data_IF_369513979602
#
_entry.id   IF_369513979602
#
_cell.length_a   1.000
_cell.length_b   1.000
_cell.length_c   1.000
_cell.angle_alpha   90.00
_cell.angle_beta   90.00
_cell.angle_gamma   90.00
#
_symmetry.space_group_name_H-M   'P 1'
#
loop_
_entity.id
_entity.type
_entity.pdbx_description
1 polymer ?
#
# COMPACT_ATOMS: atom_id res chain seq x y z
N UNK A 1 3.23 10.06 -13.22
CA UNK A 1 4.46 11.46 -13.88
C UNK A 1 5.49 11.25 -13.74
N UNK A 2 6.27 10.72 -12.70
CA UNK A 2 8.10 10.60 -12.50
C UNK A 2 8.23 9.86 -13.36
N UNK A 3 7.95 8.48 -14.07
CA UNK A 3 8.16 7.49 -15.13
C UNK A 3 8.39 8.39 -16.49
N UNK A 4 7.14 9.28 -16.77
CA UNK A 4 7.16 9.98 -18.07
C UNK A 4 8.84 11.39 -18.04
N UNK A 5 8.75 11.82 -16.81
CA UNK A 5 10.13 12.45 -16.72
C UNK A 5 11.50 12.00 -17.02
N UNK A 6 11.44 10.91 -16.62
CA UNK A 6 12.64 10.12 -16.84
C UNK A 6 12.98 9.40 -18.53
N UNK A 7 11.52 9.09 -19.03
CA UNK A 7 11.87 8.79 -20.23
C UNK A 7 11.77 10.08 -21.32
N UNK A 8 11.29 11.13 -20.88
CA UNK A 8 11.48 12.26 -21.58
C UNK A 8 12.85 12.82 -21.82
N UNK A 9 13.62 13.14 -20.01
CA UNK A 9 14.75 13.29 -20.54
C UNK A 9 16.15 11.87 -20.90
N UNK A 10 15.37 11.15 -21.24
CA UNK A 10 16.63 9.65 -21.71
C UNK A 10 15.91 10.00 -23.44
N UNK A 11 14.98 10.99 -24.00
CA UNK A 11 14.36 10.84 -24.62
C UNK A 11 15.52 12.17 -25.77
N UNK A 12 14.83 13.46 -24.61
CA UNK A 12 15.88 14.60 -24.57
C UNK A 12 17.37 14.77 -25.30
N UNK A 13 17.86 13.53 -24.31
CA UNK A 13 19.40 13.35 -24.01
C UNK A 13 19.41 12.51 -25.76
N UNK A 14 18.99 11.55 -25.85
CA UNK A 14 18.76 10.61 -27.24
C UNK A 14 18.89 11.77 -28.68
N UNK A 15 18.15 12.71 -28.49
CA UNK A 15 18.14 13.75 -29.79
C UNK A 15 18.93 14.57 -30.10
N UNK A 16 19.83 14.92 -28.29
CA UNK A 16 20.56 15.51 -28.38
C UNK A 16 22.19 14.91 -29.06
N UNK A 17 22.15 13.57 -28.31
CA UNK A 17 23.14 12.66 -28.98
C UNK A 17 23.17 12.35 -29.98
N UNK A 18 21.66 12.70 -31.20
CA UNK A 18 22.05 12.43 -32.80
C UNK A 18 22.62 13.86 -33.43
N UNK A 19 22.66 14.58 -32.68
CA UNK A 19 22.92 15.69 -33.49
C UNK A 19 24.72 16.30 -33.09
N UNK A 20 25.10 14.94 -32.51
CA UNK A 20 26.48 14.69 -31.74
C UNK A 20 27.18 13.80 -32.88
N UNK A 21 26.36 13.02 -33.05
CA UNK A 21 26.44 11.81 -34.27
C UNK A 21 26.87 12.58 -35.70
N UNK A 22 25.81 13.30 -35.83
CA UNK A 22 25.85 14.52 -37.10
C UNK A 22 27.08 14.75 -37.54
N UNK A 23 28.00 15.29 -36.64
CA UNK A 23 28.71 16.09 -36.43
C UNK A 23 30.40 15.36 -36.14
N UNK A 24 30.00 14.16 -36.41
CA UNK A 24 30.95 12.95 -36.75
C UNK A 24 31.78 12.51 -35.09
N UNK A 25 31.19 12.40 -34.15
CA UNK A 25 31.56 12.52 -32.62
C UNK A 25 31.39 11.19 -32.50
N UNK A 26 32.13 10.03 -31.95
CA UNK A 26 32.05 8.92 -32.02
C UNK A 26 31.04 8.93 -30.54
N UNK A 27 30.19 7.59 -30.89
CA UNK A 27 29.03 7.34 -29.83
C UNK A 27 29.80 6.96 -28.29
N UNK A 28 31.07 5.99 -28.41
CA UNK A 28 31.72 5.73 -27.59
C UNK A 28 31.74 7.28 -26.41
N UNK A 29 32.58 8.20 -27.01
CA UNK A 29 33.08 9.57 -26.65
C UNK A 29 31.70 10.34 -25.53
N UNK A 30 30.78 10.05 -26.26
CA UNK A 30 29.16 11.10 -26.05
C UNK A 30 29.17 10.27 -24.74
N UNK A 31 28.98 8.55 -24.70
CA UNK A 31 28.73 7.79 -23.39
C UNK A 31 29.55 8.21 -22.46
N UNK A 32 30.54 8.12 -22.69
CA UNK A 32 31.38 8.24 -21.53
C UNK A 32 31.10 10.04 -21.16
N UNK A 33 30.87 10.82 -21.79
CA UNK A 33 30.75 12.38 -21.70
C UNK A 33 29.49 12.58 -20.45
N UNK A 34 28.48 11.62 -20.95
CA UNK A 34 27.13 11.40 -20.28
C UNK A 34 27.25 11.15 -18.74
N UNK A 35 28.22 9.93 -18.81
CA UNK A 35 28.34 9.45 -17.31
C UNK A 35 29.15 10.36 -16.53
N UNK A 36 30.21 10.96 -17.30
CA UNK A 36 30.57 11.96 -16.62
C UNK A 36 29.85 13.51 -15.97
N UNK A 37 29.11 13.62 -17.26
CA UNK A 37 27.99 14.92 -16.82
C UNK A 37 26.94 14.65 -15.80
N UNK A 38 26.80 13.34 -15.58
CA UNK A 38 25.96 13.12 -14.73
C UNK A 38 26.69 12.78 -13.40
N UNK A 39 27.55 12.26 -12.94
CA UNK A 39 28.17 12.57 -11.74
C UNK A 39 28.20 14.14 -11.15
N UNK A 40 29.03 14.85 -12.13
CA UNK A 40 29.23 16.32 -11.74
C UNK A 40 27.50 16.54 -11.37
N UNK A 41 26.68 16.25 -12.17
CA UNK A 41 25.19 16.94 -11.57
C UNK A 41 24.80 16.41 -9.96
N UNK A 42 24.95 14.80 -10.27
CA UNK A 42 24.97 14.18 -8.72
C UNK A 42 26.06 14.98 -7.58
N UNK A 43 27.10 15.48 -7.94
CA UNK A 43 27.55 16.27 -6.48
C UNK A 43 27.61 17.54 -6.29
N UNK A 44 26.72 17.78 -7.69
CA UNK A 44 25.87 19.88 -7.25
C UNK A 44 24.43 19.58 -6.71
N UNK A 45 23.88 18.17 -6.99
CA UNK A 45 22.55 18.33 -6.12
C UNK A 45 22.72 18.34 -4.73
N UNK A 46 24.13 17.62 -4.63
CA UNK A 46 24.28 17.11 -3.37
C UNK A 46 24.62 18.65 -2.25
N UNK A 47 25.22 19.60 -2.52
CA UNK A 47 26.06 20.79 -2.33
C UNK A 47 24.49 21.71 -2.45
N UNK A 48 23.61 21.54 -2.77
CA UNK A 48 22.13 22.26 -3.28
C UNK A 48 21.08 22.10 -2.32
N UNK A 49 21.40 20.28 -1.57
CA UNK A 49 20.58 20.01 -1.15
C UNK A 49 20.74 20.29 0.61
N UNK A 50 18.92 20.84 0.38
CA UNK A 50 19.36 21.45 1.92
C UNK A 50 18.61 19.87 2.54
N UNK A 51 19.10 19.44 4.28
CA UNK A 51 18.37 18.22 4.96
C UNK A 51 18.27 18.90 5.75
N UNK A 52 16.71 18.04 5.95
CA UNK A 52 15.59 18.51 6.63
C UNK A 52 15.84 16.99 7.60
N UNK A 53 16.42 17.39 8.82
CA UNK A 53 15.80 16.02 9.79
C UNK A 53 14.66 15.69 10.36
N UNK A 54 14.60 14.44 10.13
CA UNK A 54 12.81 13.71 10.29
C UNK A 54 12.68 13.83 12.13
N UNK A 55 12.13 15.17 12.40
CA UNK A 55 11.50 14.95 13.62
C UNK A 55 9.97 14.55 14.13
N UNK A 56 9.97 13.47 14.68
CA UNK A 56 8.57 12.97 14.74
C UNK A 56 7.84 14.31 15.46
N UNK A 57 7.94 15.37 16.03
CA UNK A 57 7.54 16.36 16.77
C UNK A 57 7.14 17.30 15.63
N UNK A 58 7.59 17.37 14.45
CA UNK A 58 7.38 18.25 13.00
C UNK A 58 7.25 17.41 12.17
N UNK A 59 6.01 17.23 11.72
CA UNK A 59 5.55 16.59 10.54
C UNK A 59 4.87 17.21 9.74
N UNK A 60 4.99 18.69 9.24
CA UNK A 60 4.64 19.66 8.62
C UNK A 60 5.59 19.65 7.33
N UNK A 61 6.38 20.03 7.14
CA UNK A 61 7.65 19.56 6.07
C UNK A 61 7.23 18.55 5.54
N UNK A 62 7.30 17.23 5.73
CA UNK A 62 6.72 15.82 5.19
C UNK A 62 5.47 15.72 4.62
N UNK A 63 4.33 16.45 5.53
CA UNK A 63 2.94 16.50 4.59
C UNK A 63 2.76 17.41 3.30
N UNK A 64 4.21 18.39 3.41
CA UNK A 64 4.16 19.30 2.04
C UNK A 64 4.87 18.49 0.81
N UNK A 65 5.92 18.09 1.18
CA UNK A 65 6.07 17.27 0.34
C UNK A 65 5.33 15.87 -0.46
N UNK A 66 4.87 15.56 0.65
CA UNK A 66 3.43 14.77 -0.17
C UNK A 66 2.31 15.25 -0.50
N UNK A 67 1.96 16.74 -0.36
CA UNK A 67 1.39 17.62 -0.93
C UNK A 67 1.61 17.69 -2.03
N UNK A 68 2.70 18.37 -2.51
CA UNK A 68 3.00 18.49 -3.87
C UNK A 68 3.42 17.44 -4.43
N UNK A 69 3.60 16.04 -4.35
CA UNK A 69 3.56 15.05 -4.63
C UNK A 69 2.16 14.28 -5.13
N UNK A 70 1.09 14.67 -4.65
CA UNK A 70 -0.10 14.73 -4.35
C UNK A 70 -1.03 15.64 -5.66
N UNK A 71 -0.41 16.81 -5.46
CA UNK A 71 -1.26 18.27 -6.36
C UNK A 71 -1.40 17.53 -7.53
N UNK A 72 -0.53 17.62 -8.35
CA UNK A 72 -0.20 17.08 -9.87
C UNK A 72 -1.58 15.87 -10.44
N UNK A 73 -2.24 15.36 -9.57
CA UNK A 73 -2.53 13.87 -10.02
C UNK A 73 -4.46 14.36 -9.42
N UNK A 74 -5.35 13.02 -9.61
CA UNK A 74 -6.57 12.96 -9.92
C UNK A 74 -7.08 13.47 -8.15
N UNK A 75 -6.10 13.38 -7.01
CA UNK A 75 -6.76 13.73 -5.68
C UNK A 75 -6.47 15.22 -5.08
N UNK A 76 -6.06 15.71 -6.16
CA UNK A 76 -6.44 17.74 -6.32
C UNK A 76 -7.21 18.31 -5.08
N UNK A 77 -9.02 17.72 -4.91
CA UNK A 77 -9.39 17.91 -3.83
C UNK A 77 -9.26 17.38 -2.43
N UNK A 78 -8.49 16.54 -2.14
CA UNK A 78 -8.69 16.13 -0.75
C UNK A 78 -6.92 15.76 -0.99
N UNK A 79 -6.29 16.47 -1.08
CA UNK A 79 -4.88 15.72 -1.11
C UNK A 79 -3.70 16.47 0.01
N UNK A 80 -4.52 17.03 1.21
CA UNK A 80 -4.07 17.35 2.28
C UNK A 80 -4.54 15.97 3.36
N UNK A 81 -5.32 15.77 3.24
CA UNK A 81 -5.90 14.50 4.30
C UNK A 81 -5.17 13.37 3.80
N UNK A 82 -4.81 13.03 2.38
CA UNK A 82 -4.05 11.79 2.25
C UNK A 82 -2.98 12.04 2.02
N UNK A 83 -2.10 13.13 2.07
CA UNK A 83 -0.38 13.56 2.60
C UNK A 83 -0.59 13.17 4.01
N UNK A 84 -1.57 13.71 5.18
CA UNK A 84 -1.65 13.42 6.55
C UNK A 84 -1.61 11.88 6.88
N UNK A 85 -2.74 11.03 6.05
CA UNK A 85 -2.47 9.70 6.06
C UNK A 85 -1.66 8.96 5.83
N UNK A 86 -0.86 9.26 4.80
CA UNK A 86 0.46 8.99 4.38
C UNK A 86 1.57 8.90 5.20
N UNK A 87 2.07 10.57 5.73
CA UNK A 87 2.94 10.34 6.59
C UNK A 87 2.48 9.81 7.67
N UNK A 88 1.35 9.92 8.72
CA UNK A 88 0.83 9.08 9.55
C UNK A 88 1.47 7.41 9.72
N UNK A 89 1.08 6.90 8.33
CA UNK A 89 1.25 5.58 7.77
C UNK A 89 2.79 5.44 8.27
N UNK A 90 3.67 5.70 6.98
CA UNK A 90 5.62 6.03 7.55
C UNK A 90 5.54 5.50 8.71
N UNK A 91 5.33 6.77 9.48
CA UNK A 91 5.84 7.09 11.21
C UNK A 91 5.53 6.05 11.96
N UNK A 92 4.26 5.69 11.64
CA UNK A 92 3.96 4.24 12.86
C UNK A 92 4.92 2.97 12.25
N UNK A 93 5.21 2.81 11.15
CA UNK A 93 5.84 1.68 10.73
C UNK A 93 7.46 1.70 10.45
N UNK A 94 7.87 2.86 10.37
CA UNK A 94 9.41 3.83 10.87
C UNK A 94 9.71 3.40 11.82
N UNK A 95 11.04 2.66 11.63
CA UNK A 95 12.21 2.38 12.77
C UNK A 95 12.84 3.72 12.66
N UNK A 96 12.75 3.92 13.79
CA UNK A 96 13.89 5.76 13.88
C UNK A 96 15.29 5.22 13.81
N UNK A 97 16.02 4.13 14.43
CA UNK A 97 17.32 3.81 14.40
C UNK A 97 18.03 3.49 13.24
N UNK A 98 16.94 2.89 12.09
CA UNK A 98 17.70 2.38 11.06
C UNK A 98 17.50 3.21 10.20
N UNK A 99 16.47 4.49 10.37
CA UNK A 99 15.81 4.98 9.04
C UNK A 99 15.27 4.56 7.83
N UNK A 100 14.82 2.96 7.83
CA UNK A 100 14.02 2.26 7.06
C UNK A 100 12.76 1.81 7.54
N UNK A 101 11.89 1.80 6.42
CA UNK A 101 10.28 1.39 6.68
C UNK A 101 10.30 0.28 5.41
N UNK A 102 9.69 -0.48 6.12
CA UNK A 102 9.73 -2.39 5.26
C UNK A 102 7.68 -1.64 4.86
N UNK A 103 7.77 -1.42 3.82
CA UNK A 103 6.43 -1.78 2.85
C UNK A 103 5.87 -2.62 3.12
N UNK A 104 6.14 -4.24 3.57
CA UNK A 104 5.34 -5.19 3.81
C UNK A 104 4.51 -4.49 5.00
N UNK A 105 4.59 -4.11 5.69
CA UNK A 105 3.80 -3.83 7.00
C UNK A 105 3.03 -2.93 6.27
N UNK A 106 3.04 -2.27 5.58
CA UNK A 106 1.83 -1.26 4.84
C UNK A 106 0.73 -1.84 3.89
N UNK A 107 -0.12 -2.08 4.51
CA UNK A 107 -1.09 -2.16 3.76
C UNK A 107 -2.36 -1.53 3.09
N UNK A 108 -2.65 -1.52 1.52
CA UNK A 108 -3.59 -0.67 1.05
C UNK A 108 -4.44 -1.20 0.51
N UNK A 109 -5.80 -0.52 1.24
CA UNK A 109 -6.95 -1.78 1.24
C UNK A 109 -8.19 -0.81 0.50
N UNK A 110 -8.53 -0.74 -0.71
CA UNK A 110 -9.43 0.03 -1.36
C UNK A 110 -10.74 -0.89 -1.31
N UNK A 111 -11.67 -0.33 -1.22
CA UNK A 111 -13.26 -0.64 -1.21
C UNK A 111 -13.84 0.62 -1.99
N UNK A 112 -14.82 0.30 -3.14
CA UNK A 112 -15.88 1.01 -3.88
C UNK A 112 -16.83 1.03 -2.68
N UNK A 113 -17.42 3.04 -3.10
CA UNK A 113 -18.09 3.44 -2.36
C UNK A 113 -17.85 4.26 -1.41
N UNK A 114 -18.76 5.33 -1.12
CA UNK A 114 -18.71 6.50 -0.12
C UNK A 114 -17.92 7.49 -0.70
N UNK A 115 -17.33 8.32 -0.23
CA UNK A 115 -16.84 9.58 -0.91
C UNK A 115 -15.42 9.54 -0.47
N UNK A 116 -14.09 10.01 -1.48
CA UNK A 116 -12.83 9.88 -1.46
C UNK A 116 -12.32 10.35 0.16
N UNK A 117 -13.21 11.39 0.72
CA UNK A 117 -13.05 12.29 2.31
C UNK A 117 -12.77 10.92 2.98
N UNK A 118 -13.98 9.95 3.11
CA UNK A 118 -14.10 8.71 4.07
C UNK A 118 -12.98 7.67 4.15
N UNK A 119 -11.88 8.61 3.52
CA UNK A 119 -10.38 7.58 3.01
C UNK A 119 -9.55 7.78 5.11
N UNK A 120 -9.60 6.66 5.33
CA UNK A 120 -8.95 6.19 7.18
C UNK A 120 -7.75 5.76 6.96
N UNK A 121 -7.00 6.16 7.71
CA UNK A 121 -6.03 5.24 8.33
C UNK A 121 -6.37 4.45 9.64
N UNK A 122 -5.87 2.88 9.39
CA UNK A 122 -6.50 1.94 10.35
C UNK A 122 -5.03 1.52 11.01
N UNK A 123 -4.69 1.40 12.05
CA UNK A 123 -3.64 1.30 13.03
C UNK A 123 -4.14 -0.12 12.92
N UNK A 124 -4.16 -1.12 12.48
CA UNK A 124 -4.01 -2.43 12.51
C UNK A 124 -4.50 -3.21 11.06
N UNK A 125 -5.01 -4.14 10.71
CA UNK A 125 -5.45 -4.93 10.10
C UNK A 125 -6.76 -5.11 9.37
N UNK A 126 -7.20 -4.85 7.96
CA UNK A 126 -8.51 -4.57 7.14
C UNK A 126 -8.35 -6.22 6.47
N UNK A 127 -9.42 -6.93 6.49
CA UNK A 127 -9.55 -8.29 5.78
C UNK A 127 -10.87 -7.83 5.18
N UNK A 128 -10.93 -8.21 3.42
CA UNK A 128 -12.20 -7.86 3.10
C UNK A 128 -13.04 -8.95 3.28
N UNK A 129 -13.80 -9.68 4.77
CA UNK A 129 -14.33 -10.97 5.06
C UNK A 129 -15.34 -10.54 5.89
N UNK A 130 -16.70 -11.01 6.39
CA UNK A 130 -17.37 -11.23 7.15
C UNK A 130 -17.10 -12.32 8.24
N UNK A 131 -17.79 -11.83 9.07
CA UNK A 131 -18.05 -12.85 10.47
C UNK A 131 -18.71 -14.13 9.61
N UNK A 132 -18.32 -15.47 9.80
CA UNK A 132 -19.10 -16.48 9.15
C UNK A 132 -20.73 -16.60 9.70
N UNK A 133 -20.82 -15.98 10.94
CA UNK A 133 -22.35 -16.38 10.60
C UNK A 133 -22.39 -14.59 11.16
N UNK A 134 -24.00 -13.71 10.85
CA UNK A 134 -24.44 -12.70 11.01
C UNK A 134 -24.53 -12.18 12.65
N UNK A 135 -24.61 -13.60 12.86
CA UNK A 135 -25.43 -13.56 14.54
C UNK A 135 -24.45 -13.76 15.64
N UNK A 136 -23.01 -13.51 15.35
CA UNK A 136 -21.62 -13.51 16.05
C UNK A 136 -21.80 -12.03 16.40
N UNK A 137 -21.26 -12.05 17.92
CA UNK A 137 -21.23 -10.58 18.96
C UNK A 137 -19.66 -9.72 18.07
N UNK A 138 -19.65 -8.58 18.28
CA UNK A 138 -18.69 -7.62 18.40
C UNK A 138 -17.88 -8.18 19.59
N UNK A 139 -16.26 -7.92 19.28
CA UNK A 139 -15.71 -8.48 20.63
C UNK A 139 -14.90 -7.02 20.86
N UNK A 140 -14.56 -7.31 22.00
CA UNK A 140 -13.55 -6.47 22.97
C UNK A 140 -12.99 -7.36 23.40
N UNK A 141 -11.51 -6.60 23.30
CA UNK A 141 -10.24 -7.64 23.98
C UNK A 141 -10.02 -9.08 23.37
N UNK A 142 -9.76 -9.14 22.12
CA UNK A 142 -10.09 -10.54 21.40
C UNK A 142 -8.22 -11.09 21.68
N UNK A 143 -8.50 -12.21 21.93
CA UNK A 143 -7.64 -13.21 21.65
C UNK A 143 -8.02 -13.77 20.51
N UNK A 144 -7.36 -13.94 19.52
CA UNK A 144 -7.43 -14.27 18.47
C UNK A 144 -6.39 -15.43 17.77
N UNK A 145 -7.02 -16.17 17.26
CA UNK A 145 -6.08 -18.01 17.15
C UNK A 145 -6.17 -18.10 15.38
N UNK A 146 -4.92 -17.43 15.10
CA UNK A 146 -4.38 -17.71 13.41
C UNK A 146 -4.36 -19.15 13.24
N UNK A 147 -5.02 -19.82 12.12
CA UNK A 147 -4.99 -20.98 11.97
C UNK A 147 -5.39 -21.12 10.58
N UNK A 148 -4.22 -22.06 10.20
CA UNK A 148 -3.53 -22.60 8.60
C UNK A 148 -4.79 -24.09 8.48
N UNK A 149 -4.70 -24.52 9.11
CA UNK A 149 -5.45 -25.68 9.53
C UNK A 149 -7.08 -26.03 9.19
N UNK A 150 -7.31 -26.75 7.91
CA UNK A 150 -8.69 -27.05 7.41
C UNK A 150 -9.60 -27.73 8.82
N UNK A 151 -10.82 -26.72 8.32
CA UNK A 151 -11.48 -27.25 9.93
C UNK A 151 -12.08 -28.59 8.95
N UNK A 152 -11.53 -29.77 9.22
CA UNK A 152 -12.45 -30.90 8.12
C UNK A 152 -11.85 -32.09 9.12
N UNK A 153 -13.07 -33.09 8.56
CA UNK A 153 -12.08 -34.50 9.62
C UNK A 153 -11.20 -34.61 8.79
N UNK A 154 -10.15 -35.30 9.23
CA UNK A 154 -8.81 -36.17 8.61
C UNK A 154 -8.61 -36.66 7.73
N UNK A 155 -8.25 -36.22 6.57
CA UNK A 155 -8.28 -36.96 5.40
C UNK A 155 -6.79 -37.65 4.95
N UNK A 156 -6.54 -38.79 4.72
CA UNK A 156 -5.56 -39.47 4.98
C UNK A 156 -4.94 -38.31 3.27
N UNK A 157 -3.94 -38.19 2.68
CA UNK A 157 -3.00 -37.46 2.06
C UNK A 157 -3.01 -38.25 0.82
N UNK A 158 -2.90 -40.25 1.33
CA UNK A 158 -3.13 -40.94 -0.21
C UNK A 158 -4.71 -40.84 -0.65
N UNK A 159 -5.07 -41.95 -1.29
CA UNK A 159 -6.62 -41.61 -2.27
C UNK A 159 -6.86 -43.12 -1.20
N UNK A 160 -7.57 -42.92 -0.30
CA UNK A 160 -8.30 -43.48 0.26
C UNK A 160 -9.74 -43.71 -0.46
N UNK A 161 -10.68 -44.85 -0.39
CA UNK A 161 -11.47 -45.25 -0.86
C UNK A 161 -12.35 -45.89 0.61
N UNK A 162 -13.08 -44.96 0.86
CA UNK A 162 -14.13 -45.69 2.17
C UNK A 162 -15.42 -46.62 1.70
N UNK A 163 -15.26 -47.68 1.78
CA UNK A 163 -16.27 -48.67 1.33
C UNK A 163 -17.15 -48.86 2.67
N UNK A 164 -18.49 -47.92 2.10
CA UNK A 164 -19.37 -48.16 3.56
C UNK A 164 -20.23 -49.57 3.01
N UNK A 165 -20.85 -50.57 3.89
CA UNK A 165 -21.30 -51.99 3.31
C UNK A 165 -22.54 -51.85 4.16
N UNK A 166 -22.67 -51.43 5.71
CA UNK A 166 -23.98 -51.58 6.15
C UNK A 166 -24.00 -50.07 6.17
N UNK A 167 -25.50 -50.31 6.71
CA UNK A 167 -26.14 -48.60 7.43
C UNK A 167 -26.00 -48.46 8.66
N UNK A 168 -25.20 -49.24 9.45
CA UNK A 168 -25.03 -48.96 11.01
C UNK A 168 -23.55 -48.13 10.63
N UNK A 169 -22.65 -48.44 9.98
CA UNK A 169 -20.72 -48.26 9.33
C UNK A 169 -21.64 -46.59 9.66
N UNK A 170 -22.30 -46.31 8.25
CA UNK A 170 -22.97 -44.93 7.89
C UNK A 170 -23.02 -43.90 9.31
N UNK A 171 -23.99 -44.17 10.08
CA UNK A 171 -24.45 -43.61 11.34
C UNK A 171 -23.17 -43.65 12.14
N UNK A 172 -22.41 -44.58 12.19
CA UNK A 172 -21.03 -44.60 12.95
C UNK A 172 -20.16 -43.48 12.21
N UNK A 173 -19.75 -43.21 10.70
CA UNK A 173 -18.97 -42.62 10.55
C UNK A 173 -19.62 -41.02 11.11
N UNK A 174 -21.05 -40.77 10.37
CA UNK A 174 -21.65 -39.69 10.55
C UNK A 174 -21.44 -39.42 12.35
N UNK A 175 -21.34 -40.25 12.92
CA UNK A 175 -21.22 -39.99 15.05
C UNK A 175 -19.69 -39.28 14.70
N UNK A 176 -18.87 -40.29 14.08
CA UNK A 176 -17.83 -39.93 14.13
C UNK A 176 -16.87 -38.43 13.74
N UNK A 177 -17.76 -38.10 12.70
CA UNK A 177 -17.40 -37.00 12.15
C UNK A 177 -17.95 -35.60 13.25
N UNK A 178 -19.18 -35.96 14.00
CA UNK A 178 -19.65 -34.33 14.41
C UNK A 178 -18.92 -34.55 15.61
N UNK A 179 -18.26 -35.72 16.82
CA UNK A 179 -17.20 -35.47 17.21
C UNK A 179 -16.33 -35.25 17.32
N UNK A 180 -15.78 -35.52 15.65
CA UNK A 180 -14.08 -34.85 15.41
C UNK A 180 -14.49 -33.08 15.60
N UNK A 181 -15.67 -32.81 14.92
CA UNK A 181 -15.76 -31.29 15.32
C UNK A 181 -15.96 -30.58 16.11
N UNK A 182 -16.64 -31.23 17.13
CA UNK A 182 -16.64 -30.86 18.47
C UNK A 182 -15.40 -31.08 19.26
N UNK A 183 -14.68 -32.09 19.82
CA UNK A 183 -13.09 -32.15 19.67
C UNK A 183 -12.36 -30.86 19.50
N UNK A 184 -12.58 -30.52 18.02
CA UNK A 184 -11.57 -29.02 17.29
C UNK A 184 -12.01 -27.88 18.24
N UNK A 185 -13.57 -28.24 17.86
CA UNK A 185 -13.63 -26.18 18.48
C UNK A 185 -13.74 -26.78 20.07
N UNK A 186 -13.79 -27.79 21.13
CA UNK A 186 -13.30 -28.08 22.41
C UNK A 186 -11.75 -27.35 22.58
N UNK A 187 -10.94 -27.55 22.01
CA UNK A 187 -9.34 -27.49 21.63
C UNK A 187 -9.12 -25.82 21.54
N UNK A 188 -9.99 -25.17 20.76
CA UNK A 188 -9.81 -24.03 20.72
C UNK A 188 -10.53 -23.08 21.87
N UNK A 189 -11.36 -23.57 22.25
CA UNK A 189 -11.80 -22.97 23.68
C UNK A 189 -11.02 -23.13 25.06
N UNK A 190 -10.48 -24.17 24.77
CA UNK A 190 -9.69 -24.61 25.93
C UNK A 190 -8.58 -23.55 26.35
N UNK A 191 -8.30 -23.13 25.03
CA UNK A 191 -6.98 -22.23 24.85
C UNK A 191 -7.13 -20.48 25.11
N UNK A 192 -8.69 -20.48 25.27
CA UNK A 192 -9.06 -18.66 25.49
C UNK A 192 -8.91 -17.90 24.28
N UNK A 193 -9.09 -18.93 23.20
CA UNK A 193 -9.36 -17.79 22.37
C UNK A 193 -10.80 -17.68 22.20
N UNK A 194 -10.81 -16.03 21.86
CA UNK A 194 -12.16 -15.51 21.24
C UNK A 194 -12.79 -15.26 20.10
N UNK A 195 -11.83 -15.08 19.33
CA UNK A 195 -11.88 -15.06 17.47
C UNK A 195 -10.63 -16.53 16.71
N UNK A 196 -11.54 -16.83 15.96
CA UNK A 196 -11.00 -17.92 14.92
C UNK A 196 -10.61 -17.47 13.82
N UNK A 197 -9.53 -17.26 13.01
CA UNK A 197 -8.97 -16.89 12.08
C UNK A 197 -8.37 -17.78 11.09
N UNK A 198 -8.86 -18.74 10.18
CA UNK A 198 -8.97 -19.65 9.34
C UNK A 198 -8.71 -19.09 7.82
N UNK A 199 -7.28 -19.94 7.06
CA UNK A 199 -7.05 -19.20 5.81
C UNK A 199 -7.72 -20.69 5.07
N UNK A 200 -8.35 -21.49 5.56
CA UNK A 200 -9.44 -22.41 4.55
C UNK A 200 -10.84 -22.29 4.95
N UNK A 201 -11.34 -23.00 4.16
CA UNK A 201 -13.10 -22.17 4.50
C UNK A 201 -13.17 -23.81 5.44
N UNK A 202 -14.60 -23.87 5.77
CA UNK A 202 -15.05 -24.58 6.72
C UNK A 202 -16.87 -25.27 6.60
N UNK A 203 -17.25 -25.83 6.55
CA UNK A 203 -19.07 -26.65 6.55
C UNK A 203 -19.89 -25.41 7.57
N UNK A 204 -20.76 -26.02 7.13
CA UNK A 204 -21.97 -24.53 7.66
C UNK A 204 -22.16 -25.73 9.28
N UNK A 205 -21.80 -26.97 9.18
CA UNK A 205 -22.47 -27.89 10.21
C UNK A 205 -21.19 -27.26 11.21
N UNK A 206 -20.13 -26.82 11.08
CA UNK A 206 -18.78 -26.35 11.94
C UNK A 206 -19.59 -25.09 12.47
N UNK A 207 -19.72 -24.36 11.23
CA UNK A 207 -20.00 -22.71 11.36
C UNK A 207 -21.55 -22.77 13.03
N UNK A 208 -22.43 -23.59 13.18
CA UNK A 208 -23.64 -23.85 13.89
C UNK A 208 -22.48 -24.19 15.28
N UNK A 209 -21.64 -25.02 15.08
CA UNK A 209 -20.80 -25.69 16.40
C UNK A 209 -20.20 -24.30 17.20
N UNK A 210 -19.54 -23.58 16.00
CA UNK A 210 -18.55 -22.31 16.48
C UNK A 210 -19.48 -21.19 16.94
N UNK A 211 -20.75 -21.17 16.76
CA UNK A 211 -21.37 -20.15 17.35
C UNK A 211 -22.19 -20.68 18.70
N UNK A 212 -22.53 -21.96 18.55
CA UNK A 212 -22.90 -22.72 20.01
C UNK A 212 -22.14 -22.25 20.93
N UNK A 213 -20.64 -22.17 20.77
CA UNK A 213 -19.88 -21.69 21.68
C UNK A 213 -19.28 -20.92 22.18
N UNK A 214 -19.78 -19.63 21.25
CA UNK A 214 -19.56 -18.16 21.14
C UNK A 214 -18.50 -17.76 20.71
N UNK A 215 -18.16 -18.82 19.84
CA UNK A 215 -16.75 -18.68 19.06
C UNK A 215 -16.77 -18.10 17.70
N UNK A 216 -16.42 -16.49 17.72
CA UNK A 216 -16.61 -16.30 16.26
C UNK A 216 -15.22 -16.33 15.60
N UNK A 217 -15.77 -17.11 13.97
CA UNK A 217 -15.07 -17.34 12.99
C UNK A 217 -15.10 -16.10 11.49
N UNK A 218 -13.15 -15.97 11.07
CA UNK A 218 -13.41 -15.98 9.90
C UNK A 218 -12.77 -17.08 9.13
N UNK A 219 -13.63 -17.20 8.01
CA UNK A 219 -13.20 -17.94 6.83
C UNK A 219 -11.80 -17.45 5.27
N UNK A 220 -11.46 -18.33 4.99
CA UNK A 220 -11.02 -17.41 3.60
C UNK A 220 -10.24 -16.84 3.26
N UNK A 221 -9.09 -16.53 4.69
CA UNK A 221 -8.14 -15.66 4.88
C UNK A 221 -7.28 -15.86 3.83
N UNK A 222 -6.85 -14.67 3.33
CA UNK A 222 -5.39 -15.05 2.27
C UNK A 222 -4.18 -14.84 3.34
N UNK A 223 -3.58 -15.41 2.23
CA UNK A 223 -1.85 -16.23 3.36
C UNK A 223 -1.26 -15.10 3.45
N UNK A 224 -1.16 -13.79 2.43
CA UNK A 224 -0.44 -12.80 2.70
C UNK A 224 -1.03 -11.76 4.04
N UNK A 225 -2.45 -12.05 4.46
CA UNK A 225 -3.12 -11.15 5.13
C UNK A 225 -2.88 -11.92 6.92
N UNK A 226 -2.96 -13.04 6.59
CA UNK A 226 -2.36 -13.99 7.83
C UNK A 226 -1.15 -13.44 8.39
N UNK A 227 -0.17 -13.40 8.11
CA UNK A 227 1.03 -12.96 8.16
C UNK A 227 0.98 -11.71 8.77
N UNK A 228 0.35 -10.51 7.80
CA UNK A 228 -0.24 -9.40 8.58
C UNK A 228 -0.82 -9.51 9.97
N UNK A 229 -1.99 -10.15 9.93
CA UNK A 229 -2.16 -10.17 11.35
C UNK A 229 -1.65 -11.14 12.33
N UNK A 230 -0.69 -11.82 12.15
CA UNK A 230 0.34 -12.41 12.91
C UNK A 230 1.02 -11.48 13.15
N UNK A 231 1.63 -10.58 12.53
CA UNK A 231 2.75 -9.65 12.67
C UNK A 231 1.92 -8.33 13.60
N UNK A 232 0.51 -8.11 13.54
CA UNK A 232 0.20 -6.70 14.22
C UNK A 232 -0.69 -7.46 15.53
N UNK A 233 -1.00 -8.62 15.46
CA UNK A 233 -1.67 -8.98 16.99
C UNK A 233 -0.41 -9.73 18.23
N UNK A 234 1.01 -9.92 17.16
CA UNK A 234 2.19 -10.75 17.95
C UNK A 234 1.60 -12.27 18.02
N UNK A 235 1.08 -12.29 17.15
CA UNK A 235 0.35 -14.32 17.38
C UNK A 235 1.38 -14.91 16.51
N UNK A 236 0.93 -16.09 17.09
CA UNK A 236 1.78 -17.32 16.07
C UNK A 236 0.85 -17.90 14.90
N UNK A 237 1.10 -18.22 13.79
CA UNK A 237 0.47 -19.15 12.55
C UNK A 237 0.66 -20.60 12.98
N UNK A 238 -0.71 -21.36 13.54
CA UNK A 238 -0.37 -22.88 14.09
C UNK A 238 -1.36 -23.16 13.17
N UNK A 239 -0.53 -24.34 12.43
CA UNK A 239 -0.64 -25.80 11.39
C UNK A 239 -1.56 -26.69 11.96
N UNK A 240 -1.43 -27.01 12.98
CA UNK A 240 -2.22 -28.27 13.45
C UNK A 240 -2.91 -27.79 14.73
N UNK A 241 -4.91 -28.10 14.80
CA UNK A 241 -5.19 -27.96 16.05
C UNK A 241 -4.50 -28.39 18.03
N UNK A 242 -3.44 -29.86 17.35
CA UNK A 242 -3.13 -30.21 18.92
C UNK A 242 -1.66 -29.09 19.29
N UNK A 243 -1.27 -28.27 18.11
CA UNK A 243 -0.34 -27.34 18.88
C UNK A 243 -0.46 -25.75 19.45
N UNK A 244 -2.05 -25.96 19.57
CA UNK A 244 -2.68 -24.35 19.99
C UNK A 244 -2.63 -24.66 21.54
N UNK A 245 -1.78 -23.32 21.91
CA UNK A 245 -1.29 -23.07 23.33
C UNK A 245 -1.63 -21.59 23.87
N UNK A 246 -2.21 -20.98 24.77
CA UNK A 246 -2.85 -19.83 25.23
C UNK A 246 -1.12 -18.16 24.60
N UNK A 247 -0.13 -19.28 24.76
CA UNK A 247 1.35 -18.35 24.37
C UNK A 247 1.01 -18.08 23.02
N UNK A 248 0.49 -18.89 21.96
CA UNK A 248 0.78 -18.33 20.30
C UNK A 248 -0.85 -17.74 19.99
N UNK A 249 -1.84 -17.29 20.85
CA UNK A 249 -2.51 -16.19 20.58
C UNK A 249 -2.36 -15.19 20.51
N UNK A 250 -2.72 -14.14 19.14
CA UNK A 250 -2.82 -12.99 19.32
C UNK A 250 -3.46 -12.20 19.93
N UNK A 251 -3.45 -11.15 20.29
CA UNK A 251 -4.33 -9.58 21.25
C UNK A 251 -4.07 -8.56 20.01
N UNK A 252 -5.90 -8.25 20.00
CA UNK A 252 -6.51 -7.20 19.70
C UNK A 252 -6.97 -6.63 20.19
N UNK A 253 -7.15 -5.38 20.84
CA UNK A 253 -8.42 -4.70 21.47
C UNK A 253 -9.54 -4.68 21.00
N UNK A 254 -9.88 -4.07 19.52
CA UNK A 254 -11.22 -4.55 19.40
C UNK A 254 -10.73 -5.15 18.07
N UNK A 255 -12.15 -5.78 17.80
CA UNK A 255 -12.66 -6.42 16.10
C UNK A 255 -14.13 -6.11 16.47
N UNK A 256 -13.93 -5.34 14.90
CA UNK A 256 -15.01 -4.96 14.35
C UNK A 256 -15.45 -5.38 13.20
N UNK A 257 -16.53 -5.32 13.08
CA UNK A 257 -17.27 -5.38 11.44
C UNK A 257 -18.04 -3.75 11.51
N UNK A 258 -17.73 -4.10 9.98
CA UNK A 258 -17.81 -1.96 9.39
C UNK A 258 -18.46 -2.41 8.13
N UNK A 259 -19.87 -2.41 8.02
CA UNK A 259 -21.02 -2.32 6.88
C UNK A 259 -20.47 -0.64 6.26
N UNK A 260 -20.93 -1.10 4.96
CA UNK A 260 -20.50 0.00 4.54
C UNK A 260 -21.75 0.40 3.49
N UNK A 261 -22.32 1.59 3.12
CA UNK A 261 -23.40 1.87 2.70
C UNK A 261 -24.47 1.26 2.38
N UNK A 262 -25.43 0.76 0.85
CA UNK A 262 -27.01 0.27 1.06
C UNK A 262 -26.10 -0.81 0.21
N UNK A 263 -24.73 -1.50 -0.02
CA UNK A 263 -23.96 -2.69 -0.14
C UNK A 263 -23.97 -3.73 0.89
N UNK A 264 -24.63 -4.69 1.12
CA UNK A 264 -24.11 -5.77 1.69
C UNK A 264 -22.72 -6.26 2.47
N UNK A 265 -21.38 -5.78 1.98
CA UNK A 265 -20.55 -5.45 1.85
C UNK A 265 -19.89 -5.01 3.33
N UNK A 266 -19.74 -6.41 4.16
CA UNK A 266 -18.74 -5.53 5.26
C UNK A 266 -17.29 -6.06 5.25
N UNK A 267 -16.76 -5.40 6.10
CA UNK A 267 -15.07 -6.16 6.44
C UNK A 267 -14.71 -5.69 7.85
N UNK A 268 -14.17 -7.08 8.16
CA UNK A 268 -13.12 -6.96 9.26
C UNK A 268 -12.15 -6.26 9.68
N UNK A 269 -12.12 -5.24 10.58
CA UNK A 269 -11.40 -4.13 11.28
C UNK A 269 -10.67 -4.71 12.50
N UNK A 270 -9.60 -5.27 12.51
CA UNK A 270 -8.69 -5.20 13.47
C UNK A 270 -7.97 -4.19 13.85
N UNK A 271 -7.99 -3.67 15.78
CA UNK A 271 -7.63 -2.41 15.59
C UNK A 271 -6.84 -2.66 16.97
N UNK A 272 -6.07 -1.76 17.39
CA UNK A 272 -5.09 -1.90 19.06
C UNK A 272 -4.76 -2.83 19.19
N UNK A 273 -3.70 -3.58 18.18
CA UNK A 273 -2.83 -4.74 18.40
C UNK A 273 -2.18 -4.40 19.29
N UNK A 274 -0.74 -5.42 20.16
CA UNK A 274 0.72 -4.73 21.20
C UNK A 274 0.84 -4.71 19.87
N UNK A 275 1.34 -5.03 18.77
CA UNK A 275 1.78 -4.70 17.65
C UNK A 275 2.07 -3.82 16.99
N UNK A 276 1.71 -2.34 16.75
CA UNK A 276 1.29 -0.82 16.00
C UNK A 276 2.08 -0.76 14.75
N UNK A 277 3.42 -2.19 14.49
CA UNK A 277 3.81 -1.45 13.36
C UNK A 277 3.35 -2.28 12.17
N UNK A 278 2.30 -2.90 12.02
CA UNK A 278 1.13 -3.34 10.65
C UNK A 278 0.14 -2.16 10.56
N UNK A 279 0.09 -1.67 9.23
CA UNK A 279 -0.76 -0.50 9.11
C UNK A 279 -1.36 -0.41 8.14
N UNK A 280 -2.94 -0.42 7.82
CA UNK A 280 -3.56 -0.51 6.91
C UNK A 280 -4.30 1.12 6.14
N UNK A 281 -3.71 1.56 5.26
CA UNK A 281 -4.42 2.99 5.02
C UNK A 281 -5.74 2.14 3.64
N UNK A 282 -7.26 2.95 4.62
CA UNK A 282 -8.26 2.28 3.61
C UNK A 282 -9.13 3.31 2.82
N UNK A 283 -8.92 2.97 1.70
CA UNK A 283 -8.78 4.41 0.28
C UNK A 283 -10.74 3.68 0.17
N UNK A 284 -11.33 5.23 0.05
CA UNK A 284 -12.91 4.87 -0.59
C UNK A 284 -12.89 5.82 -1.49
N UNK A 285 -13.45 5.21 -2.22
CA UNK A 285 -14.02 6.05 -3.68
C UNK A 285 -15.49 5.46 -4.41
N UNK A 286 -15.63 6.66 -5.23
CA UNK A 286 -17.00 6.53 -5.98
C UNK A 286 -16.46 5.92 -7.26
N UNK A 287 -15.93 5.57 -7.69
CA UNK A 287 -15.29 5.21 -9.08
C UNK A 287 -13.80 3.87 -8.51
N UNK A 288 -14.32 2.40 -9.09
CA UNK A 288 -13.38 1.46 -9.59
C UNK A 288 -11.43 2.40 -9.74
N UNK A 289 -11.98 3.33 -11.10
CA UNK A 289 -10.42 3.65 -11.46
C UNK A 289 -9.54 4.66 -10.83
N UNK A 290 -10.44 5.76 -10.10
CA UNK A 290 -10.47 6.60 -9.09
C UNK A 290 -9.18 5.55 -7.55
N UNK A 291 -9.98 4.90 -7.31
CA UNK A 291 -9.67 3.68 -6.36
C UNK A 291 -8.03 3.05 -6.48
N UNK A 292 -8.08 2.63 -8.16
CA UNK A 292 -6.81 1.57 -8.15
C UNK A 292 -5.57 3.02 -8.08
N UNK A 293 -6.35 4.23 -8.89
CA UNK A 293 -5.14 5.26 -8.91
C UNK A 293 -4.76 5.75 -7.70
N UNK A 294 -5.85 6.04 -6.67
CA UNK A 294 -4.82 6.75 -5.53
C UNK A 294 -4.24 5.57 -4.63
N UNK A 295 -4.38 4.35 -4.39
CA UNK A 295 -3.78 3.46 -4.26
C UNK A 295 -1.90 3.48 -4.87
N UNK A 296 -1.88 3.56 -6.02
CA UNK A 296 -0.59 3.83 -6.44
C UNK A 296 -0.06 5.02 -6.01
N UNK A 297 -0.77 5.97 -6.04
CA UNK A 297 -0.65 7.33 -5.58
C UNK A 297 -0.09 7.40 -3.93
N UNK A 298 -0.86 6.98 -3.40
CA UNK A 298 -0.36 6.46 -1.88
C UNK A 298 0.82 5.57 -1.81
N UNK A 299 1.15 4.43 -2.68
CA UNK A 299 2.44 4.38 -2.35
C UNK A 299 3.70 5.01 -3.00
N UNK A 300 3.40 5.62 -4.34
CA UNK A 300 4.51 6.72 -4.79
C UNK A 300 4.79 7.44 -3.99
N UNK A 301 3.77 8.57 -2.79
CA UNK A 301 3.89 8.97 -2.31
C UNK A 301 5.10 8.90 -1.08
N UNK A 302 4.59 7.55 -0.05
CA UNK A 302 5.26 7.04 0.76
C UNK A 302 6.99 6.91 -0.06
N UNK A 303 7.40 6.59 -1.41
CA UNK A 303 8.59 6.20 -1.93
C UNK A 303 9.64 7.40 -1.55
N UNK A 304 8.95 8.31 -1.71
CA UNK A 304 9.58 9.65 -1.25
C UNK A 304 10.12 10.32 -0.33
N UNK A 305 10.20 9.63 0.91
CA UNK A 305 10.64 9.82 1.87
C UNK A 305 12.15 9.51 1.89
N UNK A 306 12.89 9.33 1.46
CA UNK A 306 14.56 9.36 1.94
C UNK A 306 15.25 10.69 1.78
N UNK A 307 14.76 11.55 0.62
CA UNK A 307 15.65 12.60 0.63
C UNK A 307 14.51 13.71 -0.30
N UNK A 308 14.26 14.59 0.88
CA UNK A 308 13.97 16.15 0.86
C UNK A 308 14.87 16.82 -0.01
N UNK A 309 15.00 16.67 -0.57
CA UNK A 309 15.71 17.60 -2.57
C UNK A 309 14.40 18.09 -3.05
N UNK A 310 13.91 19.72 -2.71
CA UNK A 310 12.79 20.34 -3.22
C UNK A 310 12.73 19.96 -4.59
N UNK A 311 11.91 19.14 -5.13
CA UNK A 311 11.34 18.51 -5.99
C UNK A 311 10.46 19.95 -6.72
N UNK A 312 10.48 21.40 -7.00
CA UNK A 312 10.10 21.84 -8.19
C UNK A 312 10.56 21.43 -9.37
N UNK A 313 9.81 21.15 -10.86
CA UNK A 313 10.61 20.41 -11.32
C UNK A 313 11.47 21.84 -12.24
N UNK A 314 11.27 23.26 -11.89
CA UNK A 314 11.95 24.59 -11.82
C UNK A 314 13.72 24.26 -11.25
N UNK A 315 13.84 23.53 -10.50
CA UNK A 315 14.73 23.29 -9.19
C UNK A 315 16.06 22.63 -9.91
N UNK A 316 15.91 21.08 -10.60
CA UNK A 316 16.78 20.47 -11.30
C UNK A 316 17.32 21.03 -12.44
N UNK A 317 16.42 22.20 -13.02
CA UNK A 317 16.97 22.57 -14.54
C UNK A 317 17.82 23.62 -14.71
N UNK A 318 17.24 24.33 -13.45
CA UNK A 318 18.57 25.46 -13.26
C UNK A 318 19.63 25.02 -12.56
N UNK A 319 20.26 24.10 -11.85
CA UNK A 319 21.12 23.84 -10.94
C UNK A 319 22.12 22.86 -11.97
N UNK A 320 21.81 22.18 -12.91
CA UNK A 320 22.31 21.66 -14.36
C UNK A 320 22.69 22.36 -15.23
N UNK A 321 21.81 23.61 -15.47
CA UNK A 321 22.05 24.35 -16.33
C UNK A 321 23.73 25.28 -16.07
N UNK A 322 23.52 25.66 -15.08
CA UNK A 322 24.58 26.76 -14.60
C UNK A 322 26.00 26.25 -13.88
N UNK A 323 25.65 24.29 -13.74
CA UNK A 323 26.86 23.90 -13.75
C UNK A 323 27.74 23.25 -14.86
N UNK A 324 27.07 23.10 -16.16
CA UNK A 324 27.48 22.69 -17.17
C UNK A 324 28.15 23.67 -17.95
N UNK A 325 28.28 25.11 -17.34
CA UNK A 325 29.05 26.32 -18.07
C UNK A 325 30.07 27.22 -17.25
N UNK A 326 30.37 26.43 -15.93
CA UNK A 326 31.55 27.23 -15.05
C UNK A 326 32.24 26.54 -15.63
N UNK A 327 32.81 25.39 -15.88
CA UNK A 327 33.52 24.64 -15.24
C UNK A 327 33.92 24.22 -17.09
N UNK A 328 35.07 24.96 -17.63
CA UNK A 328 35.53 24.45 -19.02
C UNK A 328 36.84 25.00 -18.98
N UNK A 329 37.61 23.64 -19.49
CA UNK A 329 38.61 23.85 -20.80
C UNK A 329 38.83 22.12 -21.02
N UNK A 330 38.92 22.50 -22.56
CA UNK A 330 39.32 21.54 -23.73
C UNK A 330 38.22 20.93 -24.14
N UNK A 331 38.21 20.11 -25.69
CA UNK A 331 37.49 19.53 -26.90
C UNK A 331 36.20 18.79 -26.72
N UNK A 332 36.42 18.30 -24.77
CA UNK A 332 35.16 17.69 -24.16
C UNK A 332 33.35 18.55 -23.88
N UNK A 333 34.06 19.84 -24.44
CA UNK A 333 33.04 20.70 -24.04
C UNK A 333 31.53 20.87 -25.37
N UNK A 334 32.00 20.05 -26.10
CA UNK A 334 30.78 20.14 -27.18
C UNK A 334 29.79 18.58 -26.79
N UNK A 335 29.93 17.59 -26.09
CA UNK A 335 28.90 16.85 -25.89
C UNK A 335 28.53 16.69 -23.97
N UNK A 336 29.17 18.27 -23.61
CA UNK A 336 28.37 18.90 -22.29
C UNK A 336 27.52 19.54 -22.45
N UNK A 337 27.64 20.29 -23.67
CA UNK A 337 26.67 21.49 -24.21
C UNK A 337 24.52 20.81 -24.35
N UNK A 338 24.88 20.08 -24.67
CA UNK A 338 23.45 19.33 -25.45
C UNK A 338 22.46 18.65 -24.17
N UNK A 339 23.33 18.46 -23.08
CA UNK A 339 22.69 17.99 -21.74
C UNK A 339 21.89 18.70 -21.11
N UNK A 340 22.58 20.24 -21.18
CA UNK A 340 22.29 21.78 -20.94
C UNK A 340 20.95 21.98 -21.67
N UNK A 341 20.95 21.40 -22.84
CA UNK A 341 19.95 22.02 -23.78
C UNK A 341 18.45 21.06 -23.57
N UNK A 342 19.14 19.92 -23.84
CA UNK A 342 17.94 18.92 -23.31
C UNK A 342 17.07 18.95 -22.49
N UNK A 343 17.57 19.84 -21.15
CA UNK A 343 16.57 19.88 -20.21
C UNK A 343 16.37 21.58 -20.14
N UNK A 344 16.24 22.15 -21.25
CA UNK A 344 15.82 23.67 -21.28
C UNK A 344 14.52 23.65 -21.83
N UNK A 345 14.27 22.72 -22.56
CA UNK A 345 12.86 22.01 -23.26
C UNK A 345 11.68 21.79 -22.59
N UNK A 346 11.93 21.09 -21.50
CA UNK A 346 11.14 21.18 -20.40
C UNK A 346 10.57 21.63 -19.50
N UNK A 347 11.22 22.83 -19.48
CA UNK A 347 10.93 24.79 -19.16
C UNK A 347 9.86 25.28 -20.06
N UNK A 348 10.37 24.84 -21.35
CA UNK A 348 8.93 25.95 -22.26
C UNK A 348 8.19 24.80 -22.16
N UNK A 349 7.98 23.34 -22.43
CA UNK A 349 6.69 22.43 -22.14
C UNK A 349 6.16 22.73 -20.87
N UNK A 350 6.88 23.21 -19.89
CA UNK A 350 5.81 23.46 -18.61
C UNK A 350 5.14 24.97 -18.05
N UNK A 351 5.98 25.62 -18.65
CA UNK A 351 5.07 26.98 -19.03
C UNK A 351 3.89 27.18 -19.41
N UNK A 352 3.80 26.82 -20.86
CA UNK A 352 2.25 26.42 -21.47
C UNK A 352 1.12 25.66 -21.18
N UNK A 353 1.50 25.17 -19.71
CA UNK A 353 0.37 24.32 -19.32
C UNK A 353 -0.10 24.97 -18.16
N UNK A 354 0.34 26.15 -17.73
CA UNK A 354 0.13 27.20 -16.11
C UNK A 354 -0.53 28.20 -17.03
N UNK A 355 -0.79 28.63 -18.44
CA UNK A 355 -1.35 30.12 -18.72
C UNK A 355 -2.36 30.12 -19.38
N UNK A 356 -3.22 28.71 -18.59
CA UNK A 356 -5.09 28.63 -19.08
C UNK A 356 -5.46 28.71 -17.88
N UNK A 357 -5.43 29.82 -16.98
CA UNK A 357 -6.58 29.92 -15.92
C UNK A 357 -6.88 31.31 -15.08
N UNK A 358 -6.95 32.33 -16.11
CA UNK A 358 -7.55 33.46 -15.57
C UNK A 358 -9.04 33.34 -15.34
N UNK A 359 -9.54 33.31 -14.46
CA UNK A 359 -10.57 33.49 -13.76
C UNK A 359 -11.80 34.53 -13.57
N UNK A 360 -10.97 35.52 -14.74
CA UNK A 360 -12.06 36.91 -14.56
C UNK A 360 -12.49 37.27 -16.10
N UNK A 361 -13.17 36.47 -16.34
CA UNK A 361 -13.97 37.37 -17.83
C UNK A 361 -15.60 37.02 -17.77
N UNK A 362 -15.82 37.80 -17.33
CA UNK A 362 -18.04 37.78 -17.63
C UNK A 362 -18.49 37.74 -18.77
N UNK A 363 -19.21 36.52 -19.03
CA UNK A 363 -20.18 36.54 -20.37
C UNK A 363 -20.82 37.90 -20.17
N UNK A 364 -20.58 38.79 -21.37
CA UNK A 364 -21.49 39.84 -21.84
C UNK A 364 -22.60 39.00 -22.88
N UNK A 365 -23.69 39.25 -22.02
CA UNK A 365 -24.49 38.33 -23.51
C UNK A 365 -24.71 38.82 -25.01
N UNK A 366 -25.17 38.17 -25.71
CA UNK A 366 -25.68 38.37 -27.20
C UNK A 366 -27.03 37.83 -27.40
N UNK A 367 -27.97 37.94 -27.61
CA UNK A 367 -29.21 37.39 -28.26
C UNK A 367 -28.91 38.30 -30.09
N UNK A 368 -29.22 36.74 -30.57
CA UNK A 368 -30.17 36.70 -31.32
C UNK A 368 -30.10 35.75 -32.72
N UNK A 369 -31.19 35.24 -32.85
CA UNK A 369 -32.18 34.68 -34.04
C UNK A 369 -31.56 33.88 -34.75
N UNK A 370 -31.58 32.71 -35.38
CA UNK A 370 -32.64 32.40 -36.14
C UNK A 370 -32.87 30.77 -36.04
#
# INVERSE_FOLDING_TARGET
SSLYVWVFLAGALLEQAEQLLDRGIHPIRIADGYEQAARIAVEHLDKISDSFPVDPQNIEPLIQTAKTTLGSKVVNRCHRQMAEIAVNAVLTVADMERKDVDFELIKVQGKVGGRLEDTQLVKGVIVDKDFSHPQMPKLKDAKIAILTCPFEPPKPKTKHKLDVTSVDDYKALQKYEKEKFEEMVKQIKDTGANLAICQWGFDDEANHLLLQNELPAVRWVGGPEIELIAIATGGRIVPRFCELTPEKLGFAGIVREISFGTTKDRMLVIEQCQNSRAVTIFIRGGNKMVRSLVCVLVLAGIVCFPSSSWYGDSFWMFSLLLCGSEKNQGLLCSSRCPASKGLRQHKELGSDTTRTADPNSHPAGLNHSS
#
